data_IF_665614207756
#
_entry.id   IF_665614207756
#
_cell.length_a   1.000
_cell.length_b   1.000
_cell.length_c   1.000
_cell.angle_alpha   90.00
_cell.angle_beta   90.00
_cell.angle_gamma   90.00
#
_symmetry.space_group_name_H-M   'P 1'
#
loop_
_entity.id
_entity.type
_entity.pdbx_description
1 polymer ?
#
# COMPACT_ATOMS: atom_id res chain seq x y z
N UNK A 1 -14.75 -5.51 4.93
CA UNK A 1 -14.95 -6.70 3.88
C UNK A 1 -13.98 -6.28 2.67
N UNK A 2 -14.28 -6.85 1.38
CA UNK A 2 -13.19 -7.22 0.09
C UNK A 2 -13.64 -5.83 -0.71
N UNK A 3 -12.71 -5.00 -1.38
CA UNK A 3 -12.79 -3.42 -1.81
C UNK A 3 -12.16 -3.95 -3.16
N UNK A 4 -12.51 -4.05 -3.83
CA UNK A 4 -11.54 -3.93 -5.35
C UNK A 4 -11.07 -2.61 -6.04
N UNK A 5 -11.72 -1.49 -5.48
CA UNK A 5 -10.90 0.06 -5.68
C UNK A 5 -9.81 0.05 -4.67
N UNK A 6 -9.45 -0.22 -3.95
CA UNK A 6 -8.60 -0.16 -2.29
C UNK A 6 -7.43 -0.80 -3.65
N UNK A 7 -7.90 -2.24 -3.85
CA UNK A 7 -6.75 -3.18 -4.34
C UNK A 7 -5.97 -2.44 -6.09
N UNK A 8 -7.00 -1.87 -6.74
CA UNK A 8 -6.75 -1.08 -7.89
C UNK A 8 -5.66 0.06 -7.40
N UNK A 9 -6.02 1.10 -6.38
CA UNK A 9 -5.62 2.03 -6.00
C UNK A 9 -4.46 1.88 -5.61
N UNK A 10 -3.84 0.35 -4.48
CA UNK A 10 -2.66 0.59 -3.74
C UNK A 10 -1.68 -0.07 -4.82
N UNK A 11 -2.02 -0.97 -5.83
CA UNK A 11 -1.71 -1.53 -7.16
C UNK A 11 -1.10 -0.05 -7.37
N UNK A 12 -2.06 0.76 -8.19
CA UNK A 12 -1.12 1.74 -9.12
C UNK A 12 -0.30 2.97 -8.26
N UNK A 13 -0.65 2.95 -7.17
CA UNK A 13 0.75 3.77 -6.19
C UNK A 13 1.77 2.74 -6.04
N UNK A 14 2.27 1.44 -5.81
CA UNK A 14 2.96 0.84 -5.75
C UNK A 14 3.83 0.49 -7.00
N UNK A 15 3.05 0.45 -8.08
CA UNK A 15 3.88 0.54 -9.62
C UNK A 15 4.94 1.15 -9.52
N UNK A 16 5.09 2.72 -10.11
CA UNK A 16 6.02 3.57 -9.95
C UNK A 16 7.16 3.08 -8.88
N UNK A 17 6.79 2.79 -7.77
CA UNK A 17 8.08 2.85 -6.55
C UNK A 17 8.54 2.14 -6.86
N UNK A 18 10.79 2.73 -6.82
CA UNK A 18 11.50 1.36 -6.36
C UNK A 18 11.12 0.38 -5.77
N UNK A 19 11.56 -0.67 -6.06
CA UNK A 19 12.08 -2.10 -5.02
C UNK A 19 12.18 -2.02 -3.62
N UNK A 20 13.27 -1.21 -3.82
CA UNK A 20 13.33 -0.61 -1.88
C UNK A 20 12.40 0.13 -1.42
N UNK A 21 11.67 0.72 -1.88
CA UNK A 21 10.89 1.56 -1.00
C UNK A 21 9.90 0.36 -1.03
N UNK A 22 9.55 -0.03 -2.30
CA UNK A 22 7.91 -0.52 -2.03
C UNK A 22 8.09 -1.93 -1.07
N UNK A 23 9.59 -2.64 -0.78
CA UNK A 23 9.65 -3.62 -0.12
C UNK A 23 9.54 -3.32 1.79
N UNK A 24 9.65 -1.58 2.11
CA UNK A 24 9.66 -0.88 2.98
C UNK A 24 8.64 -1.13 3.18
N UNK A 25 7.40 -0.81 2.53
CA UNK A 25 6.20 -0.33 2.74
C UNK A 25 4.99 -1.47 2.99
N UNK A 26 5.80 -2.57 1.55
CA UNK A 26 5.30 -3.94 2.56
C UNK A 26 5.68 -4.76 3.80
N UNK A 27 6.50 -4.37 4.03
CA UNK A 27 7.03 -5.03 5.40
C UNK A 27 5.88 -3.99 6.71
N UNK A 28 6.00 -3.03 6.05
CA UNK A 28 5.18 -2.16 7.22
C UNK A 28 3.06 -2.35 7.13
N UNK A 29 3.00 -2.92 5.94
CA UNK A 29 1.64 -2.41 5.47
C UNK A 29 1.60 -4.55 4.34
N UNK A 30 1.53 -5.59 5.34
CA UNK A 30 1.53 -6.50 4.24
C UNK A 30 0.31 -6.88 3.63
N UNK A 31 -0.65 -6.98 3.80
CA UNK A 31 -2.33 -6.94 3.28
C UNK A 31 -1.41 -5.94 1.45
N UNK A 32 -0.48 -5.23 1.50
CA UNK A 32 -0.55 -4.34 -0.02
C UNK A 32 0.06 -6.10 -0.85
N UNK A 33 0.59 -6.85 -0.41
CA UNK A 33 1.23 -7.76 -1.03
C UNK A 33 0.37 -8.78 -1.71
N UNK A 34 -0.42 -8.73 -0.78
CA UNK A 34 -1.83 -10.22 -0.97
C UNK A 34 -3.40 -9.40 -1.58
N UNK A 35 -3.46 -9.85 -2.94
CA UNK A 35 -4.39 -9.15 -3.31
C UNK A 35 -5.68 -9.25 -2.92
N UNK A 36 -5.95 -10.84 -2.32
CA UNK A 36 -7.40 -10.84 -1.41
C UNK A 36 -7.67 -10.50 0.03
N UNK A 37 -7.17 -9.83 0.14
CA UNK A 37 -7.08 -8.91 1.51
C UNK A 37 -7.38 -7.92 1.48
N UNK A 38 -6.62 -6.91 0.26
CA UNK A 38 -6.63 -5.33 0.26
C UNK A 38 -8.10 -5.06 0.11
N UNK A 39 -8.17 -4.38 1.43
CA UNK A 39 -9.22 -3.46 1.89
C UNK A 39 -9.13 -1.82 2.14
N UNK A 40 -10.31 -0.99 2.24
CA UNK A 40 -10.14 0.33 2.54
C UNK A 40 -9.21 0.64 3.73
N UNK A 41 -9.10 0.19 4.61
CA UNK A 41 -8.07 0.25 5.85
C UNK A 41 -6.69 0.24 5.55
N UNK A 42 -6.31 -0.66 4.31
CA UNK A 42 -4.57 -1.04 4.10
C UNK A 42 -4.43 0.18 3.50
N UNK A 43 -5.54 0.82 2.37
CA UNK A 43 -5.10 2.15 1.62
C UNK A 43 -4.68 3.02 2.65
N UNK A 44 -5.87 3.37 3.65
CA UNK A 44 -5.11 4.48 4.45
C UNK A 44 -4.18 3.72 5.02
N UNK A 45 -3.72 2.67 5.86
CA UNK A 45 -2.33 3.03 6.47
C UNK A 45 -1.62 2.75 5.43
N UNK A 46 -1.47 2.58 4.28
CA UNK A 46 -0.39 2.71 3.02
C UNK A 46 -0.37 4.36 3.18
N UNK A 47 -1.20 5.05 2.70
CA UNK A 47 -1.00 6.57 2.42
C UNK A 47 -0.18 7.02 3.79
N UNK A 48 -0.81 6.74 5.16
CA UNK A 48 -0.29 7.19 6.04
C UNK A 48 1.43 6.80 6.31
N UNK A 49 1.50 5.54 5.97
CA UNK A 49 3.22 5.84 5.95
C UNK A 49 3.78 6.57 5.01
N UNK A 50 3.26 6.22 3.78
CA UNK A 50 3.85 7.33 2.43
C UNK A 50 4.11 8.72 3.03
N UNK A 51 3.03 9.17 3.26
CA UNK A 51 2.97 10.83 4.06
C UNK A 51 4.58 11.07 5.19
N UNK A 52 4.55 9.79 5.93
CA UNK A 52 5.33 9.88 7.21
C UNK A 52 6.56 9.74 6.41
N UNK A 53 7.32 8.94 5.70
CA UNK A 53 8.27 8.88 4.81
C UNK A 53 8.74 10.27 4.34
N UNK A 54 7.76 11.00 3.43
CA UNK A 54 7.99 12.56 2.70
C UNK A 54 7.99 13.11 3.89
N UNK A 55 8.06 12.99 4.70
CA UNK A 55 8.25 13.84 5.87
C UNK A 55 9.29 13.83 6.71
N UNK A 56 9.94 12.34 6.31
CA UNK A 56 11.24 12.04 6.60
C UNK A 56 12.40 12.59 6.16
#
# INVERSE_FOLDING_TARGET
SYNIGARYFIREILKPLPETERSLLEAKVPAVKRRTSCVYADLRELISEMELRKAA
#
